data_IF_121292740173
#
_entry.id   IF_121292740173
#
_cell.length_a   1.000
_cell.length_b   1.000
_cell.length_c   1.000
_cell.angle_alpha   90.00
_cell.angle_beta   90.00
_cell.angle_gamma   90.00
#
_symmetry.space_group_name_H-M   'P 1'
#
loop_
_entity.id
_entity.type
_entity.pdbx_description
1 polymer ?
#
# COMPACT_ATOMS: atom_id res chain seq x y z
N UNK A 1 -14.25 -13.86 -5.31
CA UNK A 1 -14.24 -12.93 -4.74
C UNK A 1 -12.67 -12.73 -4.65
N UNK A 2 -12.51 -11.25 -4.77
CA UNK A 2 -11.60 -10.09 -4.87
C UNK A 2 -10.39 -10.61 -4.06
N UNK A 3 -10.78 -10.93 -2.63
CA UNK A 3 -9.47 -10.81 -1.31
C UNK A 3 -9.19 -12.48 -1.75
N UNK A 4 -10.30 -13.13 -1.69
CA UNK A 4 -9.92 -14.83 -2.12
C UNK A 4 -9.18 -14.94 -3.41
N UNK A 5 -8.51 -14.16 -4.15
CA UNK A 5 -7.95 -13.90 -5.64
C UNK A 5 -6.58 -13.98 -4.73
N UNK A 6 -6.30 -12.69 -3.79
CA UNK A 6 -5.41 -12.19 -3.06
C UNK A 6 -4.99 -13.63 -1.90
N UNK A 7 -5.59 -14.12 -1.53
CA UNK A 7 -5.27 -15.52 -0.73
C UNK A 7 -4.41 -16.53 -1.65
N UNK A 8 -5.28 -16.97 -2.95
CA UNK A 8 -4.32 -18.08 -3.34
C UNK A 8 -3.76 -17.18 -4.74
N UNK A 9 -3.11 -15.84 -4.14
CA UNK A 9 -1.97 -15.62 -5.10
C UNK A 9 -2.31 -15.22 -6.37
N UNK A 10 -3.64 -15.38 -6.56
CA UNK A 10 -3.80 -15.05 -8.14
C UNK A 10 -4.11 -13.36 -8.24
N UNK A 11 -2.71 -12.25 -7.97
CA UNK A 11 -2.84 -11.71 -8.15
C UNK A 11 -3.45 -11.00 -9.28
N UNK A 12 -3.65 -11.16 -10.50
CA UNK A 12 -4.11 -10.66 -11.40
C UNK A 12 -5.90 -10.18 -11.57
N UNK A 13 -6.26 -11.96 -11.22
CA UNK A 13 -7.51 -11.67 -11.20
C UNK A 13 -7.65 -10.41 -10.02
N UNK A 14 -7.35 -10.87 -8.74
CA UNK A 14 -7.65 -10.07 -7.58
C UNK A 14 -7.41 -8.58 -8.17
N UNK A 15 -6.66 -7.85 -8.44
CA UNK A 15 -6.06 -6.72 -9.74
C UNK A 15 -7.69 -6.58 -9.83
N UNK A 16 -8.21 -7.36 -11.30
CA UNK A 16 -9.21 -6.89 -11.87
C UNK A 16 -10.38 -6.63 -11.30
N UNK A 17 -10.54 -7.59 -10.28
CA UNK A 17 -11.88 -7.45 -9.04
C UNK A 17 -11.99 -6.10 -8.29
N UNK A 18 -10.82 -5.86 -8.24
CA UNK A 18 -10.58 -4.53 -7.00
C UNK A 18 -11.00 -3.67 -7.85
N UNK A 19 -10.50 -3.09 -9.19
CA UNK A 19 -10.66 -2.43 -10.01
C UNK A 19 -12.09 -1.86 -10.66
N UNK A 20 -13.10 -3.36 -10.86
CA UNK A 20 -14.36 -3.39 -10.81
C UNK A 20 -15.05 -3.18 -10.07
N UNK A 21 -14.52 -2.96 -8.79
CA UNK A 21 -15.13 -2.64 -7.63
C UNK A 21 -15.21 -1.33 -6.88
N UNK A 22 -14.05 -0.50 -7.32
CA UNK A 22 -13.66 0.67 -7.37
C UNK A 22 -14.24 1.45 -8.20
N UNK A 23 -14.39 1.12 -9.53
CA UNK A 23 -15.60 1.70 -10.55
C UNK A 23 -16.89 1.48 -10.30
N UNK A 24 -17.24 0.28 -9.82
CA UNK A 24 -18.42 0.26 -9.65
C UNK A 24 -19.30 0.78 -8.12
N UNK A 25 -18.60 1.03 -7.15
CA UNK A 25 -19.03 1.29 -6.05
C UNK A 25 -17.58 2.27 -5.54
N UNK A 26 -17.81 3.42 -5.91
CA UNK A 26 -16.87 4.77 -5.84
C UNK A 26 -16.75 5.33 -4.29
N UNK A 27 -18.25 5.21 -3.98
CA UNK A 27 -18.07 5.90 -2.99
C UNK A 27 -18.42 4.53 -1.89
N UNK A 28 -18.55 4.04 -1.35
CA UNK A 28 -18.92 2.73 -0.21
C UNK A 28 -17.47 2.66 0.87
N UNK A 29 -17.83 2.19 1.92
CA UNK A 29 -17.00 2.31 2.86
C UNK A 29 -15.93 1.53 2.87
N UNK A 30 -16.19 0.49 2.23
CA UNK A 30 -14.65 -0.65 2.12
C UNK A 30 -13.58 -0.12 0.71
N UNK A 31 -14.27 1.19 0.10
CA UNK A 31 -13.01 1.86 -0.59
C UNK A 31 -11.37 2.39 -0.57
N UNK A 32 -11.34 2.49 0.73
CA UNK A 32 -10.19 2.24 1.04
C UNK A 32 -9.38 1.40 1.38
N UNK A 33 -9.58 0.04 1.97
CA UNK A 33 -9.37 -1.35 1.43
C UNK A 33 -9.20 -2.25 0.45
N UNK A 34 -10.11 -1.40 -0.03
CA UNK A 34 -10.09 -2.12 -1.79
C UNK A 34 -8.70 -1.52 -2.80
N UNK A 35 -8.65 -0.05 -2.44
CA UNK A 35 -7.50 0.74 -2.87
C UNK A 35 -6.56 0.21 -2.31
N UNK A 36 -5.67 -0.05 -1.40
CA UNK A 36 -5.05 -0.89 -0.49
C UNK A 36 -4.51 -2.18 -1.09
N UNK A 37 -5.92 -3.03 -1.49
CA UNK A 37 -5.49 -4.40 -1.77
C UNK A 37 -5.08 -4.48 -3.20
N UNK A 38 -5.46 -3.64 -3.91
CA UNK A 38 -5.04 -3.20 -5.41
C UNK A 38 -3.77 -2.48 -5.46
N UNK A 39 -3.34 -2.00 -4.76
CA UNK A 39 -2.17 -1.83 -4.45
C UNK A 39 -1.36 -3.67 -4.16
N UNK A 40 -1.78 -3.79 -2.88
CA UNK A 40 -0.99 -5.30 -2.71
C UNK A 40 -0.66 -6.08 -3.93
N UNK A 41 -1.65 -6.35 -5.07
CA UNK A 41 -1.97 -7.03 -6.20
C UNK A 41 -1.13 -6.79 -7.32
N UNK A 42 -1.19 -5.13 -7.11
CA UNK A 42 0.30 -4.78 -8.12
C UNK A 42 1.44 -5.00 -7.46
N UNK A 43 1.88 -4.94 -6.51
CA UNK A 43 3.33 -4.80 -5.88
C UNK A 43 3.35 -5.88 -5.96
N UNK A 44 2.68 -7.18 -5.81
CA UNK A 44 2.62 -8.43 -5.76
C UNK A 44 3.31 -8.94 -7.24
N UNK A 45 2.97 -8.00 -8.65
CA UNK A 45 3.31 -8.90 -9.74
C UNK A 45 4.28 -7.78 -10.41
N UNK A 46 5.23 -7.03 -9.46
CA UNK A 46 6.22 -6.22 -9.36
C UNK A 46 5.97 -4.90 -10.13
N UNK A 47 4.79 -4.83 -10.27
CA UNK A 47 4.35 -3.30 -10.83
C UNK A 47 4.09 -2.29 -9.99
N UNK A 48 5.82 -1.43 -9.69
CA UNK A 48 5.59 -1.40 -8.47
C UNK A 48 5.43 1.21 -8.61
N UNK A 49 5.43 0.95 -9.99
CA UNK A 49 4.71 1.75 -10.25
C UNK A 49 3.22 2.41 -9.86
N UNK A 50 2.70 1.51 -10.05
CA UNK A 50 1.52 1.43 -10.40
C UNK A 50 1.00 1.12 -8.98
N UNK A 51 1.54 0.22 -8.46
CA UNK A 51 1.14 0.16 -6.73
C UNK A 51 1.46 1.05 -5.95
N UNK A 52 2.62 2.09 -6.16
CA UNK A 52 3.04 2.98 -5.49
C UNK A 52 1.49 4.02 -5.63
N UNK A 53 0.76 4.30 -7.04
CA UNK A 53 -0.34 5.41 -7.01
C UNK A 53 -1.26 4.77 -6.35
N UNK A 54 -1.33 3.26 -6.28
CA UNK A 54 -2.73 2.88 -5.47
C UNK A 54 -2.20 3.37 -4.04
N UNK A 55 -1.26 2.79 -3.28
CA UNK A 55 -1.04 3.18 -2.19
C UNK A 55 -0.93 4.68 -1.83
N UNK A 56 -0.84 5.36 -2.44
CA UNK A 56 -0.59 7.27 -2.65
C UNK A 56 -2.07 7.82 -2.55
N UNK A 57 -2.68 7.09 -3.06
CA UNK A 57 -4.25 7.30 -2.84
C UNK A 57 -4.95 7.10 -1.87
N UNK A 58 -4.23 5.68 -1.22
CA UNK A 58 -5.31 5.53 0.20
C UNK A 58 -4.57 6.70 1.52
N UNK A 59 -3.09 6.69 1.27
CA UNK A 59 -2.37 7.55 2.08
C UNK A 59 -2.95 9.11 1.76
N UNK A 60 -3.58 9.50 0.59
CA UNK A 60 -3.72 10.79 0.80
C UNK A 60 -5.37 11.47 0.72
N UNK A 61 -6.01 10.47 0.61
CA UNK A 61 -7.37 10.63 0.68
C UNK A 61 -8.28 9.73 1.35
N UNK A 62 -7.42 8.85 2.26
CA UNK A 62 -8.16 8.02 3.13
C UNK A 62 -6.95 8.17 4.52
N UNK A 63 -6.97 9.07 4.98
CA UNK A 63 -5.74 9.13 6.01
C UNK A 63 -6.34 8.47 7.17
N UNK A 64 -6.96 8.80 7.71
CA UNK A 64 -7.70 8.12 8.90
C UNK A 64 -8.63 6.71 8.40
N UNK A 65 -8.39 6.08 7.34
CA UNK A 65 -8.62 4.70 7.23
C UNK A 65 -7.43 3.79 7.89
N UNK A 66 -8.29 2.48 8.44
CA UNK A 66 -6.86 1.74 8.66
C UNK A 66 -6.22 1.17 8.33
N UNK A 67 -6.21 1.03 6.88
CA UNK A 67 -5.34 0.74 5.82
C UNK A 67 -3.99 1.84 5.55
N UNK A 68 -4.25 3.42 6.17
CA UNK A 68 -3.42 3.82 5.71
C UNK A 68 -1.47 4.11 6.50
N UNK A 69 -1.79 3.43 7.11
CA UNK A 69 -0.37 3.08 7.89
C UNK A 69 0.28 2.07 6.93
N UNK A 70 -0.27 1.22 6.57
CA UNK A 70 -0.02 -0.09 5.94
C UNK A 70 0.60 0.45 4.26
N UNK A 71 -0.71 1.53 4.23
CA UNK A 71 -0.54 1.88 2.58
C UNK A 71 0.80 2.78 2.61
N UNK A 72 0.84 3.71 3.86
CA UNK A 72 2.02 4.32 3.23
C UNK A 72 3.39 3.85 3.85
N UNK A 73 3.10 2.53 4.63
CA UNK A 73 4.99 1.65 4.48
C UNK A 73 4.94 1.07 3.32
N UNK A 74 3.80 0.64 2.45
CA UNK A 74 3.83 0.06 0.96
C UNK A 74 4.10 0.88 0.22
N UNK A 75 3.91 2.17 0.18
CA UNK A 75 4.25 2.96 -0.82
C UNK A 75 5.97 3.43 -0.61
N UNK A 76 6.57 3.66 0.44
CA UNK A 76 7.84 3.75 0.68
C UNK A 76 8.68 2.44 0.22
N UNK A 77 8.08 0.65 0.40
CA UNK A 77 8.44 -0.28 -0.38
C UNK A 77 8.86 0.08 -1.72
N UNK A 78 7.58 0.78 -2.18
CA UNK A 78 7.64 0.69 -3.89
C UNK A 78 8.29 1.68 -4.39
N UNK A 79 8.78 2.89 -3.75
CA UNK A 79 9.37 3.51 -4.32
C UNK A 79 11.09 3.00 -3.81
N UNK A 80 11.39 2.76 -3.12
CA UNK A 80 12.56 1.78 -2.48
C UNK A 80 12.70 0.62 -4.08
N UNK A 81 11.39 -0.22 -4.31
CA UNK A 81 12.06 -0.96 -5.51
C UNK A 81 12.02 -0.15 -6.84
N UNK A 82 11.60 1.12 -7.15
CA UNK A 82 11.54 2.35 -8.36
C UNK A 82 13.41 2.46 -8.18
N UNK A 83 14.13 2.20 -7.39
CA UNK A 83 15.36 2.77 -7.20
C UNK A 83 15.41 4.80 -6.45
N UNK A 84 13.78 4.77 -6.34
CA UNK A 84 13.76 6.62 -5.19
C UNK A 84 13.96 6.15 -4.21
N UNK A 85 15.28 5.86 -3.81
CA UNK A 85 15.81 6.05 -2.13
C UNK A 85 15.68 7.35 -1.53
N UNK A 86 15.59 8.57 -1.98
CA UNK A 86 14.92 9.20 -1.03
C UNK A 86 13.56 9.50 -1.02
N UNK A 87 13.59 9.60 -1.71
CA UNK A 87 11.44 9.46 -1.41
C UNK A 87 10.99 8.62 -0.50
N UNK A 88 11.52 6.89 -0.90
CA UNK A 88 11.10 6.17 0.07
C UNK A 88 11.66 6.11 1.62
N UNK A 89 13.17 6.75 1.92
CA UNK A 89 12.98 6.91 3.24
C UNK A 89 12.49 8.24 3.54
N UNK A 90 12.42 9.37 2.91
CA UNK A 90 11.32 10.10 3.56
C UNK A 90 9.86 9.44 3.77
N UNK A 91 9.45 9.11 2.71
CA UNK A 91 7.74 8.49 2.98
C UNK A 91 8.00 7.12 4.11
N UNK A 92 8.92 6.30 4.35
CA UNK A 92 8.99 5.53 5.27
C UNK A 92 9.05 6.13 6.98
N UNK A 93 9.93 7.45 7.05
CA UNK A 93 10.04 8.37 7.70
C UNK A 93 8.64 9.02 8.04
N UNK A 94 8.03 9.09 7.57
CA UNK A 94 6.80 9.72 7.67
C UNK A 94 5.13 8.73 8.63
N UNK A 95 5.53 7.39 8.37
CA UNK A 95 5.40 6.25 8.90
C UNK A 95 4.62 6.79 10.85
N UNK A 96 6.24 6.72 11.12
CA UNK A 96 6.57 6.92 12.43
C UNK A 96 6.02 8.06 13.11
N UNK A 97 5.98 9.69 11.96
CA UNK A 97 5.61 10.53 12.31
C UNK A 97 3.73 11.02 12.59
N UNK A 98 3.26 10.20 11.47
CA UNK A 98 1.60 10.52 11.14
C UNK A 98 1.14 9.52 11.75
N UNK A 99 2.08 8.18 12.27
CA UNK A 99 0.92 6.86 12.74
C UNK A 99 1.64 6.46 13.63
N UNK A 100 1.88 7.65 14.80
CA UNK A 100 2.85 7.10 15.91
C UNK A 100 1.71 5.77 17.01
N UNK A 101 1.11 5.60 16.78
CA UNK A 101 -0.09 4.60 17.06
C UNK A 101 0.11 3.46 16.01
N UNK A 102 0.77 3.34 15.02
CA UNK A 102 0.44 2.04 14.41
C UNK A 102 0.94 0.33 14.46
N UNK A 103 0.32 -0.09 13.86
CA UNK A 103 0.68 -1.51 14.72
C UNK A 103 2.15 -2.07 14.63
N UNK A 104 2.08 -3.09 15.28
CA UNK A 104 3.59 -3.65 15.85
C UNK A 104 4.02 -3.79 14.75
N UNK A 105 3.32 -4.75 13.54
CA UNK A 105 3.70 -5.10 12.54
C UNK A 105 4.15 -4.10 11.25
N UNK A 106 3.64 -2.81 11.27
CA UNK A 106 3.76 -2.11 10.26
C UNK A 106 5.35 -1.20 11.08
N UNK A 107 5.19 -0.95 12.04
CA UNK A 107 6.50 -0.45 12.90
C UNK A 107 7.41 -0.84 12.32
N UNK A 108 7.31 -2.76 12.60
CA UNK A 108 8.61 -3.72 12.23
C UNK A 108 8.83 -3.43 10.87
N UNK A 109 8.43 -3.20 10.25
CA UNK A 109 7.90 -3.31 8.94
C UNK A 109 8.64 -2.10 8.02
N UNK A 110 8.59 -0.77 8.58
CA UNK A 110 9.36 0.12 8.45
C UNK A 110 11.13 0.29 8.64
N UNK A 111 10.70 -0.23 10.18
CA UNK A 111 12.45 -0.33 10.80
C UNK A 111 13.22 -1.41 9.82
N UNK A 112 12.83 -2.58 9.20
CA UNK A 112 13.42 -3.32 8.65
C UNK A 112 13.53 -2.80 6.90
N UNK A 113 12.52 -2.01 6.49
CA UNK A 113 12.86 -1.02 5.20
C UNK A 113 13.68 -0.50 5.04
N UNK A 114 13.68 0.48 6.24
CA UNK A 114 14.60 1.33 6.26
C UNK A 114 15.96 0.84 6.88
N UNK A 115 16.13 -0.09 7.32
CA UNK A 115 17.76 -0.87 7.51
C UNK A 115 18.09 -1.41 5.71
N UNK A 116 16.74 -1.84 5.61
CA UNK A 116 17.58 -2.91 3.78
C UNK A 116 17.59 -1.56 3.25
N UNK A 117 17.08 0.03 2.91
CA UNK A 117 16.91 0.54 2.20
C UNK A 117 18.35 2.14 2.34
N UNK A 118 19.14 1.43 3.95
CA UNK A 118 19.98 2.19 4.34
C UNK A 118 19.21 3.68 4.34
N UNK A 119 18.55 3.90 5.31
CA UNK A 119 17.67 5.21 5.68
C UNK A 119 18.41 5.78 7.00
#
# INVERSE_FOLDING_TARGET
>A
MAYGYVLHKDYSLAEQSFRDFLKKYPNQRLVPEAQYWLGESLFQQQRYRDAAESFLSVSTKFERSGKAPDSLLRLGQSLAALNQKEAACATLAEVGRKYPQASASVKRGVAQEQKRAHC
#
